data_IF_867414281144
#
_entry.id   IF_867414281144
#
_cell.length_a   1.000
_cell.length_b   1.000
_cell.length_c   1.000
_cell.angle_alpha   90.00
_cell.angle_beta   90.00
_cell.angle_gamma   90.00
#
_symmetry.space_group_name_H-M   'P 1'
#
loop_
_entity.id
_entity.type
_entity.pdbx_description
1 polymer ?
#
# COMPACT_ATOMS: atom_id res chain seq x y z
N UNK A 1 -18.26 -7.61 15.98
CA UNK A 1 -16.74 -6.57 16.91
C UNK A 1 -15.80 -6.23 15.56
N UNK A 2 -15.90 -6.19 14.50
CA UNK A 2 -15.00 -6.30 13.32
C UNK A 2 -15.53 -4.59 12.71
N UNK A 3 -16.53 -4.34 12.59
CA UNK A 3 -16.71 -2.91 11.57
C UNK A 3 -16.15 -1.38 12.66
N UNK A 4 -15.41 -0.82 12.17
CA UNK A 4 -14.60 0.23 12.17
C UNK A 4 -13.18 0.65 12.02
N UNK A 5 -12.41 0.27 10.97
CA UNK A 5 -11.34 0.02 10.33
C UNK A 5 -11.44 0.68 9.04
N UNK A 6 -13.34 1.00 8.60
CA UNK A 6 -12.88 2.02 7.18
C UNK A 6 -14.05 3.11 7.10
N UNK A 7 -13.18 4.02 7.52
CA UNK A 7 -12.93 5.26 7.01
C UNK A 7 -12.32 5.50 6.97
N UNK A 8 -11.53 6.05 5.89
CA UNK A 8 -10.15 7.06 5.51
C UNK A 8 -10.03 7.05 4.06
N UNK A 9 -11.14 7.67 3.31
CA UNK A 9 -11.14 8.71 2.70
C UNK A 9 -11.62 10.12 2.71
N UNK A 10 -11.03 10.70 3.15
CA UNK A 10 -11.47 12.21 2.40
C UNK A 10 -9.81 12.79 2.19
N UNK A 11 -9.32 12.36 0.86
CA UNK A 11 -9.16 13.81 0.13
C UNK A 11 -8.82 14.63 0.52
N UNK A 12 -7.95 15.76 0.03
CA UNK A 12 -7.61 17.38 0.10
C UNK A 12 -6.59 17.28 1.61
N UNK A 13 -5.54 18.41 1.75
CA UNK A 13 -4.87 19.51 0.26
C UNK A 13 -3.85 19.68 1.52
N UNK A 14 -2.49 20.53 0.81
CA UNK A 14 -1.80 21.09 1.71
C UNK A 14 -1.85 22.36 1.80
N UNK A 15 -2.42 22.78 3.10
CA UNK A 15 -3.02 24.35 3.51
C UNK A 15 -3.33 23.86 5.25
N UNK A 16 -2.14 24.51 5.73
CA UNK A 16 -2.23 24.97 7.42
C UNK A 16 -2.96 24.66 8.16
N UNK A 17 -1.93 23.19 9.20
CA UNK A 17 -2.87 23.74 10.70
C UNK A 17 -1.90 23.64 11.68
N UNK A 18 -2.44 24.78 11.96
CA UNK A 18 -1.78 25.45 13.45
C UNK A 18 -2.15 24.18 14.55
N UNK A 19 -1.18 23.34 14.63
CA UNK A 19 -1.50 22.61 15.80
C UNK A 19 0.01 21.96 16.65
N UNK A 20 0.29 22.31 17.72
CA UNK A 20 1.50 21.70 18.43
C UNK A 20 1.37 20.01 18.19
N UNK A 21 1.02 19.50 17.45
CA UNK A 21 0.87 17.95 17.22
C UNK A 21 2.48 16.77 16.59
N UNK A 22 2.25 16.55 17.39
CA UNK A 22 3.85 15.68 16.97
C UNK A 22 3.50 14.38 16.31
N UNK A 23 4.68 13.78 15.86
CA UNK A 23 3.93 12.22 14.76
C UNK A 23 5.17 11.44 14.21
N UNK A 24 4.76 10.41 14.21
CA UNK A 24 5.54 9.52 14.22
C UNK A 24 5.39 8.62 12.68
N UNK A 25 6.32 8.88 11.65
CA UNK A 25 6.17 8.25 10.38
C UNK A 25 7.24 7.06 10.81
N UNK A 26 6.45 6.21 10.55
CA UNK A 26 7.33 4.67 10.66
C UNK A 26 7.21 3.78 9.76
N UNK A 27 8.37 3.43 9.02
CA UNK A 27 8.58 2.44 7.46
C UNK A 27 9.06 0.82 7.85
N UNK A 28 7.99 0.16 7.42
CA UNK A 28 8.43 -0.81 7.60
C UNK A 28 9.56 -1.34 6.69
N UNK A 29 10.77 -1.93 7.65
CA UNK A 29 11.59 -1.89 6.96
C UNK A 29 11.72 -3.53 5.86
N UNK A 30 11.99 -3.62 4.84
CA UNK A 30 12.69 -5.00 4.28
C UNK A 30 13.63 -5.78 4.61
N UNK A 31 13.46 -7.00 5.80
CA UNK A 31 14.04 -7.42 6.04
C UNK A 31 14.15 -9.38 6.40
N UNK A 32 14.74 -9.67 5.39
CA UNK A 32 14.83 -11.44 5.37
C UNK A 32 15.06 -12.10 6.18
N UNK A 33 15.56 -11.66 7.73
CA UNK A 33 15.46 -12.35 8.93
C UNK A 33 14.65 -11.56 10.16
N UNK A 34 13.39 -12.67 10.49
CA UNK A 34 12.97 -11.63 12.08
C UNK A 34 12.34 -12.88 11.73
N UNK A 35 12.05 -14.48 11.87
CA UNK A 35 11.31 -15.73 12.01
C UNK A 35 11.53 -16.37 13.34
N UNK A 36 12.21 -15.64 14.53
CA UNK A 36 12.56 -16.31 15.71
C UNK A 36 11.73 -15.85 16.70
N UNK A 37 10.47 -15.31 16.45
CA UNK A 37 9.90 -14.73 18.12
C UNK A 37 8.33 -15.34 17.86
N UNK A 38 7.55 -16.02 17.70
CA UNK A 38 6.32 -16.55 17.72
C UNK A 38 6.45 -17.93 17.08
N UNK A 39 7.07 -19.15 17.33
CA UNK A 39 6.94 -20.42 17.58
C UNK A 39 6.15 -21.37 17.71
N UNK A 40 4.48 -21.31 17.57
CA UNK A 40 3.72 -22.29 17.54
C UNK A 40 3.01 -22.91 16.28
N UNK A 41 3.61 -22.48 15.08
CA UNK A 41 2.56 -22.72 13.76
C UNK A 41 3.90 -23.44 12.81
N UNK A 42 4.29 -24.79 12.89
CA UNK A 42 5.04 -25.62 12.21
C UNK A 42 4.04 -26.27 11.26
N UNK A 43 4.23 -25.05 10.35
CA UNK A 43 3.64 -25.23 8.86
C UNK A 43 5.21 -25.87 7.96
N UNK A 44 5.90 -27.00 7.49
CA UNK A 44 6.93 -26.63 6.53
C UNK A 44 6.84 -25.67 5.62
N UNK A 45 8.10 -24.60 6.25
CA UNK A 45 8.34 -23.43 5.48
C UNK A 45 8.11 -23.09 3.82
N UNK A 46 7.26 -22.85 3.39
CA UNK A 46 6.83 -22.86 1.95
C UNK A 46 8.38 -21.84 1.50
N UNK A 47 8.92 -22.57 0.59
CA UNK A 47 9.71 -22.20 -0.34
C UNK A 47 9.79 -20.08 -0.20
N UNK A 48 10.82 -19.35 -0.06
CA UNK A 48 10.39 -18.11 -0.25
C UNK A 48 10.31 -17.63 -1.36
N UNK A 49 9.48 -16.76 -1.50
CA UNK A 49 8.91 -16.15 -2.52
C UNK A 49 9.32 -15.26 -2.74
N UNK A 50 10.27 -15.36 -4.31
CA UNK A 50 11.15 -14.26 -4.71
C UNK A 50 10.67 -13.12 -5.97
N UNK A 51 10.76 -12.42 -6.11
CA UNK A 51 10.27 -11.36 -7.32
C UNK A 51 10.57 -12.06 -8.51
N UNK A 52 12.11 -12.70 -8.81
CA UNK A 52 12.63 -13.01 -9.44
C UNK A 52 11.58 -14.06 -10.59
N UNK A 53 10.98 -14.85 -9.25
CA UNK A 53 10.25 -15.71 -10.24
C UNK A 53 8.98 -15.24 -11.42
N UNK A 54 8.34 -13.78 -11.02
CA UNK A 54 7.35 -13.20 -11.60
C UNK A 54 7.87 -12.82 -12.81
N UNK A 55 9.17 -12.78 -13.50
CA UNK A 55 9.45 -12.24 -14.84
C UNK A 55 9.23 -13.64 -15.68
N UNK A 56 9.43 -14.83 -15.10
CA UNK A 56 9.05 -15.70 -15.53
C UNK A 56 7.04 -16.31 -15.96
N UNK A 57 6.48 -15.67 -15.34
CA UNK A 57 5.27 -15.87 -15.26
C UNK A 57 4.90 -15.30 -17.21
N UNK A 58 3.81 -16.06 -17.38
CA UNK A 58 2.98 -15.49 -18.63
C UNK A 58 2.10 -14.53 -17.79
N UNK A 59 1.11 -13.51 -18.51
CA UNK A 59 -0.11 -12.39 -18.40
C UNK A 59 -0.60 -12.82 -17.69
N UNK A 60 -1.72 -14.49 -18.14
CA UNK A 60 -2.72 -14.74 -17.28
C UNK A 60 -2.50 -15.03 -16.12
N UNK A 61 -1.06 -15.42 -15.80
CA UNK A 61 -0.71 -16.03 -14.16
C UNK A 61 -0.52 -14.90 -13.67
N UNK A 62 0.27 -14.00 -13.76
CA UNK A 62 0.25 -12.36 -13.33
C UNK A 62 -0.73 -11.81 -12.94
N UNK A 63 -2.19 -11.80 -13.80
CA UNK A 63 -3.51 -11.69 -13.52
C UNK A 63 -4.08 -12.52 -12.87
N UNK A 64 -3.93 -13.96 -12.91
CA UNK A 64 -4.16 -14.71 -11.72
C UNK A 64 -3.96 -14.65 -10.20
N UNK A 65 -2.63 -14.37 -9.85
CA UNK A 65 -2.02 -14.60 -8.68
C UNK A 65 -2.35 -13.02 -8.36
N UNK A 66 -2.77 -11.74 -9.07
CA UNK A 66 -3.38 -10.59 -8.58
C UNK A 66 -4.98 -10.25 -8.16
N UNK A 67 -5.79 -10.85 -8.90
CA UNK A 67 -6.99 -11.18 -8.61
C UNK A 67 -7.21 -11.94 -7.29
N UNK A 68 -6.64 -13.30 -7.44
CA UNK A 68 -6.98 -14.74 -6.41
C UNK A 68 -6.15 -14.32 -5.16
N UNK A 69 -5.04 -13.55 -5.11
CA UNK A 69 -4.16 -13.62 -3.94
C UNK A 69 -4.31 -12.24 -3.29
N UNK A 70 -5.82 -11.20 -2.83
CA UNK A 70 -5.72 -10.12 -2.27
C UNK A 70 -5.02 -9.96 -1.14
N UNK A 71 -4.10 -9.42 -0.87
CA UNK A 71 -3.13 -8.86 0.22
C UNK A 71 -1.84 -9.57 0.88
N UNK A 72 -1.96 -10.79 -0.23
CA UNK A 72 -0.38 -11.12 0.04
C UNK A 72 0.77 -10.55 -0.54
N UNK A 73 1.86 -10.90 -0.60
CA UNK A 73 3.08 -10.69 -1.12
C UNK A 73 3.31 -10.78 -2.64
N UNK A 74 2.42 -12.13 -3.18
CA UNK A 74 2.59 -12.38 -4.58
C UNK A 74 1.92 -11.84 -5.56
N UNK A 75 0.72 -11.23 -4.74
CA UNK A 75 0.08 -9.80 -5.42
C UNK A 75 0.69 -8.59 -5.69
N UNK A 76 1.63 -8.17 -4.89
CA UNK A 76 2.58 -7.04 -5.33
C UNK A 76 3.80 -7.60 -6.16
N UNK A 77 3.92 -9.02 -6.37
CA UNK A 77 5.38 -8.95 -7.40
C UNK A 77 4.30 -8.93 -8.45
N UNK A 78 3.45 -9.85 -8.59
CA UNK A 78 3.15 -9.99 -9.94
C UNK A 78 1.99 -8.57 -10.48
N UNK A 79 1.60 -7.52 -9.27
CA UNK A 79 1.62 -6.23 -9.86
C UNK A 79 2.62 -5.55 -10.08
N UNK A 80 3.87 -5.60 -10.03
CA UNK A 80 5.14 -4.92 -10.36
C UNK A 80 5.63 -5.51 -11.10
N UNK A 81 5.30 -7.29 -11.78
CA UNK A 81 5.81 -7.63 -12.98
C UNK A 81 5.21 -7.10 -14.07
N UNK A 82 3.84 -6.88 -13.90
CA UNK A 82 2.71 -6.74 -15.09
C UNK A 82 2.46 -4.72 -15.31
N UNK A 83 3.28 -3.82 -14.11
CA UNK A 83 3.69 -2.59 -14.32
C UNK A 83 5.12 -2.89 -15.14
N UNK A 84 6.26 -3.60 -14.94
CA UNK A 84 7.30 -3.29 -15.83
C UNK A 84 6.86 -4.10 -17.25
N UNK A 85 5.84 -5.02 -17.53
CA UNK A 85 5.43 -4.58 -18.43
C UNK A 85 4.31 -3.76 -19.18
N UNK A 86 4.28 -2.59 -18.58
CA UNK A 86 3.73 -1.65 -19.40
C UNK A 86 2.43 -1.76 -19.10
N UNK A 87 1.42 -2.64 -18.14
CA UNK A 87 0.56 -2.62 -17.29
C UNK A 87 0.53 -1.36 -16.74
N UNK A 88 -1.11 -0.87 -16.52
CA UNK A 88 -1.37 0.27 -15.16
C UNK A 88 -2.44 -0.10 -14.89
N UNK A 89 -2.68 0.20 -12.73
CA UNK A 89 -3.90 -0.62 -13.09
C UNK A 89 -4.47 0.95 -12.24
N UNK A 90 -5.96 0.82 -12.52
CA UNK A 90 -7.07 1.65 -12.70
C UNK A 90 -7.81 1.59 -11.30
N UNK A 91 -7.37 2.53 -10.45
CA UNK A 91 -8.56 2.08 -9.08
C UNK A 91 -9.39 2.18 -8.83
N UNK A 92 -10.43 3.09 -10.01
CA UNK A 92 -12.04 3.13 -10.01
C UNK A 92 -12.59 1.83 -10.53
N UNK A 93 -11.87 1.48 -12.03
CA UNK A 93 -12.07 0.34 -12.69
C UNK A 93 -11.77 -1.05 -12.21
N UNK A 94 -10.59 -0.85 -11.56
CA UNK A 94 -10.33 -2.06 -10.41
C UNK A 94 -9.88 -2.83 -11.38
N UNK A 95 -9.15 -2.51 -12.91
CA UNK A 95 -8.64 -3.33 -13.80
C UNK A 95 -7.08 -2.97 -14.18
N UNK A 96 -6.84 -3.59 -14.95
CA UNK A 96 -5.09 -3.14 -15.78
C UNK A 96 -5.46 -2.87 -17.16
N UNK A 97 -4.78 -1.97 -17.62
CA UNK A 97 -4.91 -1.00 -18.53
C UNK A 97 -3.07 -0.87 -18.86
N UNK A 98 -3.08 -1.19 -20.47
CA UNK A 98 -2.02 -0.89 -21.09
C UNK A 98 -2.81 -0.18 -22.68
N UNK A 99 -1.54 0.72 -23.09
CA UNK A 99 -1.43 1.42 -23.98
C UNK A 99 -1.69 0.70 -24.99
N UNK A 100 -2.27 0.74 -26.10
CA UNK A 100 -2.19 -0.34 -27.39
C UNK A 100 -0.96 -0.03 -27.99
N UNK A 101 -0.82 -0.90 -28.83
CA UNK A 101 0.69 -0.92 -29.39
C UNK A 101 0.47 -0.18 -30.58
N UNK A 102 1.33 0.88 -30.91
CA UNK A 102 2.08 1.80 -31.65
C UNK A 102 0.83 2.41 -32.34
N UNK A 103 -0.13 3.19 -31.02
CA UNK A 103 -1.04 4.00 -30.92
C UNK A 103 -0.18 5.28 -29.54
N UNK A 104 -0.10 6.67 -30.30
CA UNK A 104 -0.02 7.49 -29.63
C UNK A 104 -1.56 8.28 -28.99
N UNK A 105 -1.66 8.70 -27.57
CA UNK A 105 -2.56 9.29 -27.00
C UNK A 105 -3.33 10.64 -28.31
N UNK A 106 -4.98 10.47 -28.09
CA UNK A 106 -5.14 11.71 -29.22
C UNK A 106 -4.95 12.50 -28.57
N UNK A 107 -4.93 12.88 -27.34
CA UNK A 107 -5.10 13.75 -26.36
C UNK A 107 -3.82 13.78 -25.13
N UNK A 108 -2.98 14.27 -24.62
CA UNK A 108 -2.28 14.13 -23.63
C UNK A 108 -1.92 16.01 -22.87
N UNK A 109 -2.11 15.82 -21.75
CA UNK A 109 -1.80 17.06 -20.74
C UNK A 109 -0.93 16.05 -19.24
N UNK A 110 -1.36 17.12 -18.68
CA UNK A 110 -0.18 16.84 -17.00
C UNK A 110 -1.40 16.21 -16.33
N UNK A 111 -2.24 16.26 -16.53
CA UNK A 111 -3.70 15.64 -15.07
C UNK A 111 -4.39 14.57 -15.59
N UNK A 112 -4.53 14.10 -16.96
CA UNK A 112 -4.91 12.97 -17.73
C UNK A 112 -4.70 12.84 -19.76
N UNK A 113 -4.54 11.49 -19.98
CA UNK A 113 -4.37 10.96 -21.21
C UNK A 113 -5.78 10.73 -21.60
N UNK A 114 -6.10 10.70 -23.04
CA UNK A 114 -6.92 10.17 -23.76
C UNK A 114 -6.39 9.45 -25.12
N UNK A 115 -6.82 8.12 -25.54
CA UNK A 115 -6.42 7.18 -26.56
C UNK A 115 -7.09 5.72 -26.53
N UNK A 116 -6.03 4.95 -27.15
CA UNK A 116 -6.65 3.84 -27.10
C UNK A 116 -6.20 2.35 -26.33
N UNK A 117 -6.71 1.94 -25.78
CA UNK A 117 -5.77 1.04 -24.66
C UNK A 117 -6.72 -0.27 -24.83
N UNK A 118 -5.90 -1.58 -24.55
CA UNK A 118 -6.47 -2.46 -23.95
C UNK A 118 -6.52 -2.62 -22.28
N UNK A 119 -7.89 -3.58 -21.90
CA UNK A 119 -8.31 -3.43 -20.83
C UNK A 119 -7.99 -5.30 -20.36
N UNK A 120 -7.72 -5.86 -18.90
CA UNK A 120 -7.76 -6.91 -18.88
C UNK A 120 -9.16 -6.84 -17.66
N UNK A 121 -10.32 -7.92 -18.52
CA UNK A 121 -11.39 -8.09 -18.01
C UNK A 121 -11.21 -9.49 -16.88
N UNK A 122 -11.06 -9.47 -15.52
CA UNK A 122 -10.80 -10.77 -14.67
C UNK A 122 -12.41 -11.27 -14.74
N UNK A 123 -13.72 -11.04 -14.89
CA UNK A 123 -14.59 -11.72 -14.76
C UNK A 123 -15.43 -12.91 -16.13
N UNK A 124 -14.51 -11.84 -17.41
CA UNK A 124 -14.15 -12.82 -18.85
C UNK A 124 -12.80 -13.57 -18.89
N UNK A 125 -11.97 -12.97 -18.25
CA UNK A 125 -10.60 -13.52 -18.45
C UNK A 125 -10.27 -13.11 -19.81
N UNK A 126 -10.61 -11.80 -20.41
CA UNK A 126 -10.19 -11.70 -21.55
C UNK A 126 -9.51 -10.08 -21.75
N UNK A 127 -8.63 -9.76 -23.05
CA UNK A 127 -8.31 -8.55 -22.95
C UNK A 127 -9.29 -7.79 -24.17
N UNK A 128 -9.84 -6.68 -23.62
CA UNK A 128 -11.16 -5.97 -24.12
C UNK A 128 -10.19 -4.34 -24.78
N UNK A 129 -10.42 -4.25 -26.21
CA UNK A 129 -10.08 -2.60 -26.52
C UNK A 129 -10.80 -1.63 -26.33
N UNK A 130 -10.15 -1.05 -25.66
CA UNK A 130 -11.07 0.25 -25.28
C UNK A 130 -10.65 1.70 -26.13
N UNK A 131 -11.13 1.99 -26.96
CA UNK A 131 -10.82 3.08 -27.97
C UNK A 131 -11.22 4.26 -27.07
N UNK A 132 -10.41 5.41 -27.00
CA UNK A 132 -11.26 6.77 -27.13
C UNK A 132 -11.00 7.03 -25.58
N UNK A 133 -10.80 5.80 -24.39
CA UNK A 133 -10.59 6.34 -23.70
C UNK A 133 -10.10 7.18 -22.88
N UNK A 134 -10.68 7.29 -21.54
CA UNK A 134 -9.68 8.88 -20.72
C UNK A 134 -9.13 8.05 -19.62
N UNK A 135 -7.52 8.35 -19.50
CA UNK A 135 -7.19 7.86 -18.11
C UNK A 135 -6.58 9.01 -17.23
N UNK A 136 -6.90 9.02 -16.48
CA UNK A 136 -6.44 10.19 -15.04
C UNK A 136 -5.25 9.56 -14.59
N UNK A 137 -4.32 10.47 -14.66
CA UNK A 137 -2.87 10.17 -13.85
C UNK A 137 -2.77 9.63 -12.76
N UNK A 138 -3.80 10.55 -11.65
CA UNK A 138 -4.17 10.48 -10.29
C UNK A 138 -4.73 8.95 -10.53
N UNK A 139 -5.73 8.56 -10.93
CA UNK A 139 -6.12 7.25 -10.74
C UNK A 139 -5.37 6.01 -10.99
N UNK A 140 -4.31 5.80 -12.08
CA UNK A 140 -3.16 5.57 -12.45
C UNK A 140 -2.80 5.11 -11.52
N UNK A 141 -2.71 4.41 -10.73
CA UNK A 141 -1.55 3.99 -9.49
C UNK A 141 -0.16 2.93 -9.63
N UNK A 142 0.81 3.50 -9.38
CA UNK A 142 2.18 2.68 -8.74
C UNK A 142 1.19 1.86 -8.22
N UNK A 143 0.97 0.53 -8.02
CA UNK A 143 0.81 -0.60 -7.18
C UNK A 143 1.64 -0.59 -6.12
N UNK A 144 1.38 -0.28 -4.71
CA UNK A 144 3.06 -0.79 -4.19
C UNK A 144 3.52 0.39 -2.84
N UNK A 145 2.52 1.27 -2.60
CA UNK A 145 2.57 2.20 -1.40
C UNK A 145 1.84 2.38 -0.45
N UNK A 146 1.66 1.12 0.71
CA UNK A 146 0.55 1.16 1.44
C UNK A 146 0.65 2.21 2.46
N UNK A 147 0.02 3.12 2.59
CA UNK A 147 0.16 4.43 3.78
C UNK A 147 -1.18 3.88 4.26
N UNK A 148 -0.52 3.90 5.68
CA UNK A 148 -1.82 4.06 6.65
C UNK A 148 -1.63 5.28 7.65
N UNK A 149 -2.86 5.94 7.82
CA UNK A 149 -2.46 7.36 8.39
C UNK A 149 -3.65 7.26 9.78
N UNK A 150 -2.83 7.29 11.00
CA UNK A 150 -3.83 6.99 12.04
C UNK A 150 -3.62 8.65 13.62
N UNK A 151 -4.56 9.12 13.45
CA UNK A 151 -4.60 10.49 14.13
C UNK A 151 -5.56 9.64 15.75
N UNK A 152 -4.81 9.69 16.63
CA UNK A 152 -5.30 10.08 17.72
C UNK A 152 -6.22 8.66 18.38
N UNK A 153 -5.75 7.23 17.54
CA UNK A 153 -6.24 6.15 17.28
C UNK A 153 -5.79 5.26 18.25
N UNK A 154 -4.23 5.30 18.54
CA UNK A 154 -3.84 4.10 19.69
C UNK A 154 -4.27 4.76 20.71
N UNK A 155 -3.95 6.19 21.47
CA UNK A 155 -4.53 6.41 22.66
C UNK A 155 -5.99 6.04 22.92
N UNK A 156 -6.88 6.13 22.10
CA UNK A 156 -7.90 5.93 22.10
C UNK A 156 -8.30 4.42 22.21
N UNK A 157 -7.55 3.65 21.09
CA UNK A 157 -7.85 2.02 21.22
C UNK A 157 -6.41 1.49 22.22
N UNK A 158 -5.84 1.92 23.06
CA UNK A 158 -5.18 1.54 24.27
C UNK A 158 -6.04 1.49 25.71
N UNK A 159 -7.59 2.33 25.67
CA UNK A 159 -8.39 2.23 26.93
C UNK A 159 -8.71 0.50 27.00
N UNK A 160 -9.08 -0.25 25.34
CA UNK A 160 -9.63 -1.09 25.68
C UNK A 160 -8.77 -2.66 25.35
N UNK A 161 -7.03 -2.16 24.57
CA UNK A 161 -6.26 -3.07 23.86
C UNK A 161 -5.24 -2.89 24.54
N UNK A 162 -4.02 -3.51 24.37
CA UNK A 162 -2.87 -3.47 24.45
C UNK A 162 -2.12 -3.13 23.20
N UNK A 163 -1.65 -1.93 22.85
CA UNK A 163 -1.02 -1.54 21.82
C UNK A 163 -0.06 -2.42 20.84
N UNK A 164 0.77 -3.42 21.65
CA UNK A 164 0.94 -4.32 20.86
C UNK A 164 0.45 -4.89 20.05
N UNK A 165 -0.36 -5.70 20.49
CA UNK A 165 -1.17 -6.07 19.68
C UNK A 165 -2.16 -5.56 18.19
N UNK A 166 -2.01 -4.45 18.70
CA UNK A 166 -2.54 -3.37 17.12
C UNK A 166 -1.66 -3.39 16.34
N UNK A 167 -0.14 -2.67 16.88
CA UNK A 167 1.14 -2.86 15.90
C UNK A 167 1.31 -4.07 15.32
N UNK A 168 1.05 -5.06 16.09
CA UNK A 168 1.42 -6.25 15.30
C UNK A 168 -0.16 -6.81 14.38
N UNK A 169 -0.79 -6.12 14.19
CA UNK A 169 -2.05 -6.01 13.44
C UNK A 169 -1.79 -5.24 12.05
N UNK A 170 -1.39 -4.24 12.56
CA UNK A 170 -0.25 -3.10 11.62
C UNK A 170 0.24 -3.71 11.15
N UNK A 171 1.64 -4.21 11.35
CA UNK A 171 2.64 -4.96 10.81
C UNK A 171 2.14 -6.16 9.84
N UNK A 172 1.02 -6.90 10.18
CA UNK A 172 0.45 -7.58 9.37
C UNK A 172 0.37 -7.29 8.18
N UNK A 173 -0.89 -6.13 8.18
CA UNK A 173 -1.96 -5.04 7.20
C UNK A 173 -0.72 -4.49 6.31
N UNK A 174 0.35 -4.02 6.85
CA UNK A 174 1.32 -3.14 6.11
C UNK A 174 2.35 -4.15 4.99
N UNK A 175 2.73 -3.81 3.66
CA UNK A 175 3.79 -4.25 3.30
C UNK A 175 4.94 -3.84 2.90
N UNK A 176 6.04 -5.07 2.55
CA UNK A 176 7.16 -4.68 3.01
C UNK A 176 7.57 -3.04 2.17
N UNK A 177 8.07 -2.03 2.86
CA UNK A 177 8.22 -0.40 2.46
C UNK A 177 7.14 -0.15 2.41
N UNK A 178 6.01 -0.74 3.43
CA UNK A 178 4.97 -0.01 3.57
C UNK A 178 4.88 1.28 4.74
N UNK A 179 4.33 2.38 4.39
CA UNK A 179 4.54 3.61 5.69
C UNK A 179 3.05 4.06 6.87
N UNK A 180 3.06 3.57 7.95
CA UNK A 180 2.66 4.46 8.90
C UNK A 180 3.02 5.62 9.28
N UNK A 181 1.73 6.65 9.50
CA UNK A 181 2.36 7.63 9.59
C UNK A 181 1.18 7.71 10.88
N UNK A 182 1.28 8.26 12.09
CA UNK A 182 0.71 8.21 13.76
C UNK A 182 1.02 9.52 14.27
N UNK A 183 0.10 10.53 14.42
CA UNK A 183 -0.47 11.52 15.17
C UNK A 183 -1.19 11.32 16.49
N UNK A 184 -0.35 11.34 17.74
CA UNK A 184 -1.14 10.55 19.02
C UNK A 184 -0.27 11.88 20.18
N UNK A 185 -0.55 11.29 21.02
CA UNK A 185 0.11 12.13 22.37
C UNK A 185 1.53 11.47 22.65
N UNK A 186 2.08 12.57 23.20
CA UNK A 186 3.87 11.65 23.81
C UNK A 186 4.20 10.37 23.99
N UNK A 187 3.26 9.77 25.23
CA UNK A 187 2.86 8.62 25.74
C UNK A 187 2.97 7.22 24.52
N UNK A 188 1.86 7.38 24.41
CA UNK A 188 1.36 6.79 22.84
C UNK A 188 2.57 6.64 21.53
N UNK A 189 2.97 7.68 21.26
CA UNK A 189 3.92 7.66 20.31
C UNK A 189 5.28 7.25 21.13
N UNK A 190 5.94 7.29 21.98
CA UNK A 190 6.85 6.58 22.58
C UNK A 190 6.36 4.97 22.61
N UNK A 191 5.67 4.73 23.31
CA UNK A 191 5.41 3.39 23.25
C UNK A 191 5.21 2.39 21.82
N UNK A 192 4.66 3.38 20.33
CA UNK A 192 4.66 2.58 19.54
C UNK A 192 5.91 3.10 19.04
N UNK A 193 6.90 3.65 19.02
CA UNK A 193 8.43 3.41 18.73
C UNK A 193 8.92 2.41 19.23
N UNK A 194 8.99 2.52 20.27
CA UNK A 194 9.50 1.29 21.47
C UNK A 194 9.26 0.25 20.16
N UNK A 195 7.67 -0.34 20.21
CA UNK A 195 7.08 -1.65 19.67
C UNK A 195 7.60 -1.18 17.94
N UNK A 196 7.51 -0.64 17.34
CA UNK A 196 8.07 -0.69 15.86
C UNK A 196 9.64 -0.79 15.64
N UNK A 197 10.50 0.18 16.65
CA UNK A 197 11.68 -0.79 16.76
C UNK A 197 12.43 -2.01 17.07
N UNK A 198 11.42 -2.25 18.06
CA UNK A 198 11.63 -3.79 18.69
C UNK A 198 11.67 -4.83 17.51
N UNK A 199 10.03 -4.17 16.39
CA UNK A 199 10.14 -5.43 14.89
C UNK A 199 11.09 -4.72 13.78
N UNK A 200 11.89 -3.89 14.02
CA UNK A 200 13.09 -3.41 13.13
C UNK A 200 12.32 -2.63 11.95
N UNK A 201 11.25 -2.32 12.74
CA UNK A 201 10.88 -0.59 11.77
C UNK A 201 11.73 0.37 11.50
N UNK A 202 11.89 1.07 10.39
CA UNK A 202 12.56 2.62 10.52
C UNK A 202 11.49 3.36 11.14
N UNK A 203 11.80 4.26 11.82
CA UNK A 203 11.18 5.17 12.96
C UNK A 203 11.97 6.58 12.08
N UNK A 204 10.82 7.52 12.17
CA UNK A 204 11.39 8.65 11.96
C UNK A 204 10.19 9.85 12.94
N UNK A 205 10.73 10.66 13.75
CA UNK A 205 10.12 11.40 14.47
C UNK A 205 10.19 12.61 14.19
N UNK A 206 8.81 13.70 13.96
CA UNK A 206 8.89 14.85 13.06
C UNK A 206 8.10 15.19 14.46
N UNK A 207 9.21 16.72 14.79
CA UNK A 207 8.28 17.71 16.03
C UNK A 207 8.18 18.84 15.21
N UNK A 208 7.25 19.29 15.14
CA UNK A 208 6.71 20.67 14.91
C UNK A 208 7.44 21.49 16.24
N UNK A 209 8.48 22.47 16.01
CA UNK A 209 8.44 23.15 16.28
C UNK A 209 7.83 24.45 16.26
N UNK A 210 6.89 24.67 17.23
CA UNK A 210 6.23 26.32 17.02
C UNK A 210 7.09 26.96 17.78
N UNK A 211 7.37 28.19 16.40
CA UNK A 211 8.30 29.10 17.27
C UNK A 211 7.43 30.06 17.16
N UNK A 212 7.12 30.08 18.86
CA UNK A 212 6.25 31.38 18.98
C UNK A 212 6.99 32.47 18.62
N UNK A 213 5.98 33.47 18.24
CA UNK A 213 6.40 35.28 18.23
C UNK A 213 4.91 35.97 18.66
#
# INVERSE_FOLDING_TARGET
MFNRIVNLFAWLNPYQYHDSSRFCLVNKFNRKELRDKFLCYYAKQPPSLYHVYFTKFQLDTLFYIFYSMPKEEAQLYAANELHNRGWFYHREQRRWFMRAANMEPFVKTNTYERGSYISFDPNTWETIPKDNFVVHYDLSSPVGIDLVHADHLFSDIKKRCKLQGIITEVDRILRPKGTLIVRDDVETITEIEKIAKSIQWKVQLTYSKDNGG
#
